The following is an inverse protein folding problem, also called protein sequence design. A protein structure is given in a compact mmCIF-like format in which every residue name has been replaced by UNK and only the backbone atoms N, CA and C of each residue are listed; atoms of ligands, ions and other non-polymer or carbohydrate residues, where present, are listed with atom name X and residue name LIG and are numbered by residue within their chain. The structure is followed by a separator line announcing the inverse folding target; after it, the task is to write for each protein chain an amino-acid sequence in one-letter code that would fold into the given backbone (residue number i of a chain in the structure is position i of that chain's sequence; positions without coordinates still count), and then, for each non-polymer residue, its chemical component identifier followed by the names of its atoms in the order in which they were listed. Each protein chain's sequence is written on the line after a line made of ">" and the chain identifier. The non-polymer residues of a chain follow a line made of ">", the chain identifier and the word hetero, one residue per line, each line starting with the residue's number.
data_IF_963263148328
#
_entry.id   IF_963263148328
#
_cell.length_a   1.000
_cell.length_b   1.000
_cell.length_c   1.000
_cell.angle_alpha   90.00
_cell.angle_beta   90.00
_cell.angle_gamma   90.00
#
_symmetry.space_group_name_H-M   'P 1'
#
loop_
_entity.id
_entity.type
_entity.pdbx_description
1 polymer ?
#
# COMPACT_ATOMS: atom_id res chain seq x y z
N UNK A 1 0.78 9.68 5.55
CA UNK A 1 0.66 8.26 4.91
C UNK A 1 0.13 7.11 5.31
N UNK A 2 0.42 7.09 6.13
CA UNK A 2 0.27 5.15 6.89
C UNK A 2 -1.42 4.90 7.11
N UNK A 3 -2.26 6.35 7.48
CA UNK A 3 -4.04 6.49 7.12
C UNK A 3 -4.15 5.88 6.01
N UNK A 4 -3.89 6.24 4.98
CA UNK A 4 -4.20 6.27 3.33
C UNK A 4 -3.91 4.63 2.86
N UNK A 5 -2.78 4.20 3.40
CA UNK A 5 -2.52 2.76 2.87
C UNK A 5 -3.09 1.99 3.57
N UNK A 6 -3.08 2.21 5.39
CA UNK A 6 -4.03 1.22 6.31
C UNK A 6 -5.62 1.31 5.23
N UNK A 7 -6.31 2.33 5.04
CA UNK A 7 -7.65 2.59 4.47
C UNK A 7 -7.28 1.83 3.13
N UNK A 8 -6.44 2.16 2.40
CA UNK A 8 -6.32 0.90 1.12
C UNK A 8 -6.63 -0.15 1.51
N UNK A 9 -5.49 -0.79 2.71
CA UNK A 9 -5.49 -2.41 2.79
C UNK A 9 -7.05 -2.88 3.42
N UNK A 10 -8.01 -1.93 4.19
CA UNK A 10 -8.67 -2.14 4.87
C UNK A 10 -10.02 -2.41 3.87
N UNK A 11 -10.37 -1.52 2.57
CA UNK A 11 -11.00 -1.76 1.50
C UNK A 11 -10.99 -2.79 1.02
N UNK A 12 -9.39 -3.77 0.48
CA UNK A 12 -9.35 -4.48 0.22
C UNK A 12 -9.52 -5.67 0.62
N UNK A 13 -8.50 -6.24 1.98
CA UNK A 13 -8.72 -7.09 2.34
C UNK A 13 -10.26 -7.31 3.24
N UNK A 14 -10.94 -6.27 3.36
CA UNK A 14 -12.38 -6.54 3.84
C UNK A 14 -12.90 -6.39 5.23
N UNK A 15 -11.12 -5.78 5.67
CA UNK A 15 -11.56 -5.60 7.31
C UNK A 15 -10.18 -4.66 8.01
N UNK A 16 -10.15 -3.96 8.88
CA UNK A 16 -9.43 -2.99 9.43
C UNK A 16 -8.67 -3.91 10.46
N UNK A 17 -8.99 -5.08 10.73
CA UNK A 17 -8.75 -5.81 11.97
C UNK A 17 -6.64 -6.63 11.52
N UNK A 18 -6.07 -5.34 11.59
CA UNK A 18 -4.00 -5.88 11.99
C UNK A 18 -3.15 -4.49 12.46
N UNK A 19 -2.46 -4.79 12.59
CA UNK A 19 -1.76 -4.10 12.98
C UNK A 19 -0.51 -3.57 12.07
N UNK A 20 0.07 -1.97 13.13
CA UNK A 20 0.58 -1.45 11.21
C UNK A 20 2.28 -1.70 10.80
N UNK A 21 2.34 -2.94 11.89
CA UNK A 21 3.18 -3.66 11.78
C UNK A 21 3.25 -5.29 11.52
N UNK A 22 1.95 -5.58 10.97
CA UNK A 22 1.63 -6.51 10.25
C UNK A 22 2.11 -6.84 8.67
N UNK A 23 2.86 -8.33 8.58
CA UNK A 23 2.62 -8.26 7.33
C UNK A 23 1.47 -8.56 6.19
N UNK A 24 1.78 -8.46 5.12
CA UNK A 24 0.25 -8.41 4.36
C UNK A 24 -0.42 -9.47 3.93
N UNK A 25 0.77 -10.47 3.82
CA UNK A 25 0.27 -11.96 4.08
C UNK A 25 -0.39 -12.18 5.19
N UNK A 26 -0.02 -12.19 5.95
CA UNK A 26 -0.47 -12.82 7.93
C UNK A 26 -1.90 -11.64 7.76
N UNK A 27 -2.25 -10.46 7.07
CA UNK A 27 -3.18 -9.71 7.18
C UNK A 27 -4.39 -10.38 6.41
N UNK A 28 -3.95 -11.64 5.74
CA UNK A 28 -4.96 -12.17 4.95
C UNK A 28 -4.82 -11.42 3.04
N UNK A 29 -3.54 -11.04 2.80
CA UNK A 29 -3.06 -10.21 1.71
C UNK A 29 -2.78 -11.20 0.80
N UNK A 30 -2.51 -11.48 -0.49
CA UNK A 30 -1.90 -11.95 -1.36
C UNK A 30 -1.68 -10.88 -2.62
N UNK A 31 -0.95 -11.36 -3.89
CA UNK A 31 -0.71 -10.61 -5.26
C UNK A 31 -1.59 -9.75 -5.64
N UNK A 32 -2.66 -10.82 -5.85
CA UNK A 32 -4.15 -9.94 -6.62
C UNK A 32 -4.53 -8.94 -5.68
N UNK A 33 -4.28 -8.86 -4.59
CA UNK A 33 -5.13 -8.13 -3.45
C UNK A 33 -3.72 -6.69 -3.64
N UNK A 34 -2.57 -7.24 -3.32
CA UNK A 34 -1.62 -6.25 -3.40
C UNK A 34 -1.49 -5.48 -4.34
N UNK A 35 -1.81 -5.75 -6.01
CA UNK A 35 -1.87 -5.27 -7.05
C UNK A 35 -3.22 -4.48 -6.95
N UNK A 36 -4.50 -4.65 -6.27
CA UNK A 36 -5.73 -4.37 -6.53
C UNK A 36 -5.38 -2.44 -5.47
N UNK A 37 -4.10 -2.52 -4.13
CA UNK A 37 -4.15 -1.75 -2.91
C UNK A 37 -3.39 -1.00 -4.23
N UNK A 38 -2.55 -1.11 -4.84
CA UNK A 38 -1.59 -0.14 -5.53
C UNK A 38 -2.42 0.79 -6.29
N UNK A 39 -3.21 -0.14 -7.09
CA UNK A 39 -4.51 0.85 -7.82
C UNK A 39 -4.98 1.55 -7.22
N UNK A 40 -5.05 1.20 -6.25
CA UNK A 40 -6.04 2.46 -5.55
C UNK A 40 -4.97 3.47 -5.10
N UNK A 41 -4.34 3.28 -4.66
CA UNK A 41 -2.98 4.21 -3.64
C UNK A 41 -2.60 5.12 -5.37
N UNK A 42 -2.19 4.69 -6.27
CA UNK A 42 -2.08 5.20 -7.60
C UNK A 42 -2.79 6.22 -7.72
N UNK A 43 -4.32 5.95 -7.78
CA UNK A 43 -5.51 6.75 -8.57
C UNK A 43 -5.39 8.20 -7.42
N UNK A 44 -5.30 7.55 -6.01
CA UNK A 44 -5.40 8.48 -4.40
C UNK A 44 -4.65 9.49 -5.02
N UNK A 45 -3.14 9.15 -5.20
CA UNK A 45 -2.05 9.99 -5.69
C UNK A 45 -1.35 10.96 -6.32
N UNK A 46 -2.45 10.33 -7.48
CA UNK A 46 -2.11 10.71 -9.09
C UNK A 46 -0.50 10.18 -9.37
N UNK A 47 0.48 9.35 -8.85
CA UNK A 47 1.58 9.17 -8.98
C UNK A 47 1.68 7.44 -9.61
N UNK A 48 2.62 6.80 -10.12
CA UNK A 48 3.07 5.54 -10.21
C UNK A 48 3.77 4.78 -9.25
N UNK A 49 3.10 3.89 -8.81
CA UNK A 49 4.02 2.90 -7.74
C UNK A 49 4.66 2.11 -8.38
N UNK A 50 5.88 1.46 -8.08
CA UNK A 50 6.50 0.13 -8.52
C UNK A 50 5.41 -1.08 -7.97
N UNK A 51 4.97 -1.88 -8.51
CA UNK A 51 4.85 -3.51 -8.23
C UNK A 51 5.74 -4.18 -7.12
N UNK A 52 6.96 -3.69 -7.38
CA UNK A 52 7.89 -4.43 -6.06
C UNK A 52 7.47 -3.89 -4.60
N UNK A 53 7.05 -2.83 -4.60
CA UNK A 53 6.88 -1.99 -3.15
C UNK A 53 6.16 -3.16 -2.01
N UNK A 54 5.67 -4.07 -2.08
CA UNK A 54 4.76 -4.77 -1.66
C UNK A 54 5.69 -6.10 -0.74
N UNK A 55 6.87 -6.41 -1.96
CA UNK A 55 7.86 -7.03 -1.52
C UNK A 55 9.00 -6.75 -0.51
N UNK A 56 9.36 -5.48 -1.29
CA UNK A 56 10.54 -5.48 -0.04
C UNK A 56 9.78 -4.33 1.35
N UNK A 57 8.26 -3.59 1.24
CA UNK A 57 7.82 -2.86 2.47
C UNK A 57 6.59 -3.68 3.01
N UNK A 58 6.66 -5.32 3.51
CA UNK A 58 5.38 -5.80 3.58
C UNK A 58 4.23 -5.50 4.52
N UNK A 59 4.84 -4.32 5.25
CA UNK A 59 3.86 -3.77 6.39
C UNK A 59 3.17 -2.58 5.86
N UNK A 60 2.59 -1.96 6.84
CA UNK A 60 1.57 -0.56 6.16
C UNK A 60 2.71 0.57 6.56
N UNK A 61 3.28 -0.14 7.67
CA UNK A 61 4.54 1.50 7.97
C UNK A 61 5.74 1.33 6.82
N UNK A 62 6.22 0.45 6.69
CA UNK A 62 7.36 0.53 5.35
C UNK A 62 6.64 0.68 4.41
N UNK A 63 5.66 0.36 3.72
CA UNK A 63 4.55 0.45 2.85
C UNK A 63 4.06 2.27 2.48
N UNK A 64 3.88 3.07 3.61
CA UNK A 64 3.82 4.06 3.67
C UNK A 64 4.78 5.28 3.33
N UNK A 65 5.98 4.79 4.35
CA UNK A 65 7.08 5.28 3.93
C UNK A 65 7.83 5.63 2.08
N UNK A 66 7.40 4.11 1.74
CA UNK A 66 7.79 3.64 0.57
C UNK A 66 6.82 4.77 -0.69
N UNK A 67 5.80 4.78 -0.48
CA UNK A 67 5.28 4.85 -1.34
C UNK A 67 5.16 6.67 -1.00
N UNK A 68 5.63 7.43 -0.07
CA UNK A 68 5.81 8.95 0.12
C UNK A 68 7.33 9.13 -0.51
N UNK A 69 7.90 8.48 -0.19
CA UNK A 69 8.76 8.61 -0.83
C UNK A 69 9.33 8.79 -2.67
N UNK A 70 8.33 7.44 -3.07
CA UNK A 70 7.78 7.53 -4.56
C UNK A 70 6.97 8.58 -5.20
N UNK A 71 6.31 9.12 -4.38
CA UNK A 71 5.36 10.32 -4.58
C UNK A 71 5.92 11.47 -4.49
N UNK A 72 7.07 11.80 -3.72
CA UNK A 72 7.64 13.29 -3.82
C UNK A 72 8.59 13.46 -5.22
N UNK A 73 9.26 12.30 -5.51
CA UNK A 73 9.90 12.03 -6.69
C UNK A 73 9.42 11.54 -8.12
N UNK A 74 8.06 11.44 -7.96
CA UNK A 74 7.34 11.01 -8.98
C UNK A 74 6.58 12.33 -9.59
N UNK A 75 6.39 12.81 -10.86
CA UNK A 75 5.74 14.04 -11.46
C UNK A 75 4.21 13.21 -11.49
N UNK A 76 3.19 14.27 -11.23
CA UNK A 76 1.90 14.13 -10.85
C UNK A 76 1.61 13.87 -12.18
N UNK A 77 0.74 12.34 -12.82
CA UNK A 77 0.58 11.86 -13.78
C UNK A 77 -1.09 13.37 -14.51
#
# INVERSE_FOLDING_TARGET
>A
MEDQVRAAWAEVLGHDDFDDDTPFVEAGGHSLKATQVLMRLRRQLGVRLPNRLFFDHPTVRELAVAVERVAATSPRL
#
